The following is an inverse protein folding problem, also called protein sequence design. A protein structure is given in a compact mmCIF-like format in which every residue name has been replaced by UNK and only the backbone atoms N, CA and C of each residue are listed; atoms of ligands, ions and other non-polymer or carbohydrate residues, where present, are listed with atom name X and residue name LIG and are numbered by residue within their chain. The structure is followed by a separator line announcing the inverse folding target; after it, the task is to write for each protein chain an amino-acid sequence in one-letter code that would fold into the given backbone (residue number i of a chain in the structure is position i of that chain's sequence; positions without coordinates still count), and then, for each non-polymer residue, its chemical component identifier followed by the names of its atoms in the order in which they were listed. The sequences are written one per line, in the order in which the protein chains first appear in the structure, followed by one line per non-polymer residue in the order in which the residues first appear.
data_IF_341530707362
#
_entry.id   IF_341530707362
#
_cell.length_a   1.000
_cell.length_b   1.000
_cell.length_c   1.000
_cell.angle_alpha   90.00
_cell.angle_beta   90.00
_cell.angle_gamma   90.00
#
_symmetry.space_group_name_H-M   'P 1'
#
loop_
_entity.id
_entity.type
_entity.pdbx_description
1 polymer ?
#
# COMPACT_ATOMS: atom_id res chain seq x y z
N UNK A 1 1.80 1.93 0.75
CA UNK A 1 2.99 2.67 0.37
C UNK A 1 3.01 2.79 -1.15
N UNK A 2 1.85 2.60 -1.76
CA UNK A 2 1.65 2.65 -3.21
C UNK A 2 2.32 1.49 -3.93
N UNK A 3 2.08 0.28 -3.44
CA UNK A 3 2.65 -0.90 -4.05
C UNK A 3 1.56 -1.82 -4.63
N UNK A 4 1.19 -2.90 -3.91
CA UNK A 4 0.20 -3.85 -4.43
C UNK A 4 -0.78 -4.32 -3.34
N UNK A 5 -0.30 -5.10 -2.38
CA UNK A 5 -1.17 -5.70 -1.37
C UNK A 5 -0.98 -5.04 0.00
N UNK A 6 -1.95 -5.27 0.91
CA UNK A 6 -1.94 -4.72 2.26
C UNK A 6 -2.32 -3.25 2.29
N UNK A 7 -2.85 -2.83 3.43
CA UNK A 7 -3.24 -1.46 3.62
C UNK A 7 -2.03 -0.57 3.80
N UNK A 8 -2.12 0.61 3.26
CA UNK A 8 -1.02 1.55 3.26
C UNK A 8 -1.60 2.95 3.15
N UNK A 9 -1.63 3.65 4.26
CA UNK A 9 -2.26 4.98 4.33
C UNK A 9 -1.60 5.98 3.38
N UNK A 10 -0.35 5.70 3.04
CA UNK A 10 0.38 6.54 2.10
C UNK A 10 -0.19 6.36 0.70
N UNK A 11 -0.65 5.14 0.42
CA UNK A 11 -1.21 4.75 -0.86
C UNK A 11 -1.45 3.24 -0.86
N UNK A 12 -2.69 2.78 -1.16
CA UNK A 12 -3.05 1.35 -1.16
C UNK A 12 -1.95 0.44 -1.74
N UNK A 13 -1.50 -0.51 -0.94
CA UNK A 13 -0.43 -1.39 -1.36
C UNK A 13 0.83 -1.15 -0.56
N UNK A 14 1.10 -2.02 0.38
CA UNK A 14 2.29 -1.90 1.21
C UNK A 14 3.46 -2.59 0.51
N UNK A 15 3.18 -3.75 -0.04
CA UNK A 15 4.19 -4.52 -0.75
C UNK A 15 3.52 -5.44 -1.77
#
# INVERSE_FOLDING_TARGET
LCVIVQADWNCPGWF
#
